data_IF_874568701319
#
_entry.id   IF_874568701319
#
_cell.length_a   1.000
_cell.length_b   1.000
_cell.length_c   1.000
_cell.angle_alpha   90.00
_cell.angle_beta   90.00
_cell.angle_gamma   90.00
#
_symmetry.space_group_name_H-M   'P 1'
#
loop_
_entity.id
_entity.type
_entity.pdbx_description
1 polymer ?
#
# COMPACT_ATOMS: atom_id res chain seq x y z
N UNK A 1 -36.65 -26.20 -47.37
CA UNK A 1 -35.01 -26.32 -46.84
C UNK A 1 -34.94 -25.95 -45.59
N UNK A 2 -35.47 -25.89 -44.52
CA UNK A 2 -35.30 -25.28 -43.18
C UNK A 2 -33.85 -25.17 -42.25
N UNK A 3 -33.28 -23.65 -42.43
CA UNK A 3 -31.95 -23.28 -41.86
C UNK A 3 -32.47 -23.36 -40.12
N UNK A 4 -31.64 -23.97 -39.86
CA UNK A 4 -32.10 -24.61 -38.39
C UNK A 4 -30.78 -23.22 -37.55
N UNK A 5 -31.37 -21.99 -37.83
CA UNK A 5 -30.54 -20.74 -36.59
C UNK A 5 -29.82 -21.44 -35.68
N UNK A 6 -28.33 -21.85 -35.66
CA UNK A 6 -27.55 -22.43 -34.01
C UNK A 6 -27.69 -21.05 -33.55
N UNK A 7 -28.41 -21.52 -31.98
CA UNK A 7 -27.86 -20.42 -30.94
C UNK A 7 -26.63 -19.75 -31.06
N UNK A 8 -26.25 -18.82 -30.92
CA UNK A 8 -24.96 -18.22 -30.89
C UNK A 8 -24.93 -18.24 -29.10
N UNK A 9 -24.42 -19.20 -28.81
CA UNK A 9 -23.38 -19.44 -27.50
C UNK A 9 -22.53 -18.18 -27.20
N UNK A 10 -22.83 -16.89 -26.62
CA UNK A 10 -22.10 -16.22 -25.77
C UNK A 10 -21.42 -16.61 -24.85
N UNK A 11 -20.10 -17.01 -25.06
CA UNK A 11 -18.87 -17.18 -24.65
C UNK A 11 -18.68 -16.95 -23.53
N UNK A 12 -19.08 -17.30 -22.66
CA UNK A 12 -18.86 -16.01 -21.24
C UNK A 12 -17.25 -15.93 -20.82
N UNK A 13 -16.82 -15.07 -21.00
CA UNK A 13 -15.47 -14.78 -20.75
C UNK A 13 -15.30 -13.99 -19.23
N UNK A 14 -14.94 -15.09 -18.18
CA UNK A 14 -14.67 -14.88 -17.07
C UNK A 14 -13.27 -14.63 -16.39
N UNK A 15 -13.49 -12.96 -15.88
CA UNK A 15 -12.11 -12.24 -15.76
C UNK A 15 -11.77 -13.16 -14.53
N UNK A 16 -10.15 -13.89 -13.93
CA UNK A 16 -10.27 -14.25 -12.91
C UNK A 16 -8.62 -13.13 -12.63
N UNK A 17 -8.62 -13.14 -11.34
CA UNK A 17 -7.48 -12.18 -10.78
C UNK A 17 -6.51 -13.62 -9.85
N UNK A 18 -5.62 -13.79 -10.61
CA UNK A 18 -4.98 -15.09 -9.79
C UNK A 18 -4.21 -14.92 -8.36
N UNK A 19 -3.73 -13.60 -8.77
CA UNK A 19 -2.72 -12.97 -8.05
C UNK A 19 -3.51 -12.40 -6.55
N UNK A 20 -4.65 -12.30 -6.69
CA UNK A 20 -5.45 -11.64 -5.58
C UNK A 20 -5.33 -13.06 -4.64
N UNK A 21 -5.82 -13.97 -4.99
CA UNK A 21 -6.21 -15.28 -3.95
C UNK A 21 -5.02 -15.73 -3.29
N UNK A 22 -3.86 -15.22 -3.68
CA UNK A 22 -2.58 -15.95 -2.80
C UNK A 22 -2.38 -15.15 -1.35
N UNK A 23 -2.06 -16.02 -0.94
CA UNK A 23 -2.03 -15.63 0.67
C UNK A 23 -0.54 -14.75 1.15
N UNK A 24 0.20 -14.63 0.97
CA UNK A 24 1.76 -13.77 0.43
C UNK A 24 1.17 -12.57 -0.39
N UNK A 25 0.21 -12.72 -0.93
CA UNK A 25 -0.33 -11.21 -1.49
C UNK A 25 -1.05 -10.31 -1.03
N UNK A 26 -2.00 -11.00 -0.12
CA UNK A 26 -2.93 -10.72 0.61
C UNK A 26 -2.59 -10.12 2.25
N UNK A 27 -1.01 -10.89 2.40
CA UNK A 27 -0.42 -10.36 3.88
C UNK A 27 0.41 -8.92 3.40
N UNK A 28 0.56 -9.07 1.84
CA UNK A 28 1.83 -7.91 1.35
C UNK A 28 0.46 -6.72 1.82
N UNK A 29 -0.31 -6.96 1.12
CA UNK A 29 -1.23 -5.68 1.24
C UNK A 29 -1.57 -5.35 2.73
N UNK A 30 -2.45 -6.09 3.26
CA UNK A 30 -2.57 -5.82 4.64
C UNK A 30 -1.31 -4.98 5.79
N UNK A 31 -0.27 -6.03 5.28
CA UNK A 31 1.02 -5.09 6.18
C UNK A 31 0.81 -3.90 5.61
N UNK A 32 0.90 -3.32 4.19
CA UNK A 32 1.01 -1.89 3.37
C UNK A 32 -0.25 -1.21 3.89
N UNK A 33 -1.33 -1.51 4.38
CA UNK A 33 -2.75 -0.95 4.79
C UNK A 33 -2.45 -0.79 5.81
N UNK A 34 -1.68 -1.13 6.82
CA UNK A 34 -1.56 -1.08 8.22
C UNK A 34 -0.22 0.02 8.50
N UNK A 35 1.03 -0.13 8.04
CA UNK A 35 1.74 0.51 7.78
C UNK A 35 1.57 2.18 7.20
N UNK A 36 0.33 2.67 6.77
CA UNK A 36 -0.02 3.63 6.08
C UNK A 36 -1.11 4.21 7.19
N UNK A 37 -1.82 3.45 8.03
CA UNK A 37 -2.32 3.85 8.94
C UNK A 37 -1.82 3.79 10.24
N UNK A 38 -1.30 3.11 10.98
CA UNK A 38 0.08 3.69 11.86
C UNK A 38 1.25 4.77 11.35
N UNK A 39 1.50 5.09 10.28
CA UNK A 39 2.13 6.56 9.75
C UNK A 39 1.27 7.31 10.03
N UNK A 40 -0.04 7.38 9.19
CA UNK A 40 -0.73 8.18 9.84
C UNK A 40 -1.23 8.86 11.26
N UNK A 41 -1.50 7.77 12.28
CA UNK A 41 -1.81 7.82 13.87
C UNK A 41 -0.27 8.93 14.18
N UNK A 42 0.99 7.80 13.89
CA UNK A 42 2.07 8.59 14.52
C UNK A 42 2.49 10.23 14.10
N UNK A 43 2.04 10.43 12.98
CA UNK A 43 1.77 11.80 12.51
C UNK A 43 1.09 12.27 13.23
N UNK A 44 -0.11 12.17 13.03
CA UNK A 44 -1.18 12.99 14.14
C UNK A 44 -0.79 12.81 15.38
N UNK A 45 -0.46 12.08 16.31
CA UNK A 45 0.40 12.45 17.72
C UNK A 45 1.42 13.11 17.83
N UNK A 46 2.49 13.12 16.61
CA UNK A 46 3.23 14.23 16.80
C UNK A 46 2.96 15.69 16.51
N UNK A 47 1.63 15.73 15.18
CA UNK A 47 0.90 17.10 15.33
C UNK A 47 0.25 17.68 16.55
N UNK A 48 -0.83 16.87 17.05
CA UNK A 48 -1.19 16.96 18.02
C UNK A 48 -0.69 17.32 19.33
N UNK A 49 0.43 16.71 19.85
CA UNK A 49 1.57 16.84 20.94
C UNK A 49 2.57 17.74 20.96
N UNK A 50 2.70 18.18 19.56
CA UNK A 50 3.72 19.48 19.31
C UNK A 50 2.99 20.65 18.81
N UNK A 51 1.75 20.46 19.30
CA UNK A 51 0.76 21.55 18.06
C UNK A 51 1.43 23.20 18.17
N UNK A 52 1.42 23.66 19.50
CA UNK A 52 2.03 24.85 19.66
C UNK A 52 3.45 25.35 19.58
N UNK A 53 4.05 24.39 18.93
CA UNK A 53 5.52 24.22 18.46
C UNK A 53 5.78 24.34 17.10
N UNK A 54 5.05 23.98 16.22
CA UNK A 54 4.85 23.22 14.58
C UNK A 54 4.80 24.61 14.27
N UNK A 55 4.04 25.33 14.25
CA UNK A 55 3.17 26.67 13.17
C UNK A 55 3.27 26.60 11.93
N UNK A 56 4.27 26.46 11.68
CA UNK A 56 4.61 26.53 9.48
C UNK A 56 4.69 24.91 9.14
N UNK A 57 4.76 24.11 10.33
CA UNK A 57 4.62 22.45 9.97
C UNK A 57 3.18 21.74 9.79
N UNK A 58 2.70 22.16 10.80
CA UNK A 58 0.85 21.60 10.83
C UNK A 58 0.49 21.50 9.00
N UNK A 59 0.50 22.21 8.31
CA UNK A 59 -0.38 22.17 7.12
C UNK A 59 -0.12 20.93 6.21
N UNK A 60 1.43 20.69 6.47
CA UNK A 60 2.11 19.81 5.51
C UNK A 60 1.47 18.43 6.67
N UNK A 61 2.07 17.99 7.94
CA UNK A 61 1.43 17.37 8.85
C UNK A 61 0.03 16.57 8.59
N UNK A 62 -0.87 17.94 8.21
CA UNK A 62 -2.46 17.53 8.19
C UNK A 62 -2.12 16.79 6.37
N UNK A 63 -1.76 16.93 5.44
CA UNK A 63 -1.17 17.01 4.55
C UNK A 63 -0.90 14.97 4.23
N UNK A 64 -0.52 14.77 5.06
CA UNK A 64 0.72 13.55 5.38
C UNK A 64 -0.23 12.80 5.56
N UNK A 65 -1.27 13.05 6.74
CA UNK A 65 -2.22 12.70 7.29
C UNK A 65 -3.59 11.78 6.31
N UNK A 66 -3.94 12.97 5.79
CA UNK A 66 -4.83 12.86 5.37
C UNK A 66 -4.64 12.27 3.48
N UNK A 67 -2.99 12.09 2.63
CA UNK A 67 -2.60 11.30 2.06
C UNK A 67 -2.57 10.16 2.41
N UNK A 68 -2.15 9.76 3.48
CA UNK A 68 -1.71 8.34 3.80
C UNK A 68 -3.14 7.79 4.49
N UNK A 69 -4.13 8.37 4.71
CA UNK A 69 -5.24 7.94 5.04
C UNK A 69 -6.14 7.23 3.52
N UNK A 70 -6.32 8.12 2.64
CA UNK A 70 -6.44 7.69 0.91
C UNK A 70 -5.43 7.03 0.62
N UNK A 71 -4.52 6.50 0.64
CA UNK A 71 -3.69 5.94 0.46
C UNK A 71 -4.21 4.65 0.91
N UNK A 72 -3.84 4.05 2.24
CA UNK A 72 -4.37 3.26 2.94
C UNK A 72 -5.98 2.63 2.27
N UNK A 73 -6.82 3.64 2.00
CA UNK A 73 -8.00 3.26 1.38
C UNK A 73 -8.05 2.80 0.07
N UNK A 74 -6.92 3.82 -1.15
CA UNK A 74 -6.52 2.84 -1.99
C UNK A 74 -6.02 1.44 -2.29
N UNK A 75 -5.34 1.56 -1.39
CA UNK A 75 -4.53 0.34 -1.21
C UNK A 75 -5.40 -1.10 -0.90
N UNK A 76 -6.44 -0.78 0.08
CA UNK A 76 -6.83 -1.81 0.74
C UNK A 76 -8.34 -2.44 -0.55
N UNK A 77 -8.72 -1.67 -1.68
CA UNK A 77 -9.46 -1.47 -2.89
C UNK A 77 -8.54 -1.95 -3.84
N UNK A 78 -7.17 -2.52 -3.34
CA UNK A 78 -6.51 -3.62 -4.80
C UNK A 78 -5.96 -2.37 -5.57
N UNK A 79 -5.60 -1.06 -5.16
CA UNK A 79 -5.26 -0.58 -6.26
C UNK A 79 -3.81 0.04 -6.50
N UNK A 80 -3.10 -1.02 -6.60
CA UNK A 80 -1.51 -1.19 -7.10
C UNK A 80 -0.82 0.04 -7.14
N UNK A 81 -1.61 1.51 -8.80
CA UNK A 81 -1.00 2.56 -8.66
C UNK A 81 -0.69 3.41 -7.27
N UNK A 82 -1.51 3.20 -6.46
CA UNK A 82 -0.88 4.51 -5.00
C UNK A 82 0.65 3.48 -4.73
N UNK A 83 0.43 2.58 -4.71
CA UNK A 83 2.05 1.70 -4.27
C UNK A 83 3.45 2.49 -4.04
N UNK A 84 4.03 2.73 -5.02
CA UNK A 84 4.91 3.76 -6.01
C UNK A 84 4.73 5.20 -5.60
N UNK A 85 3.68 5.36 -5.44
CA UNK A 85 3.71 7.25 -4.79
C UNK A 85 4.07 7.06 -3.38
N UNK A 86 3.53 6.09 -2.52
CA UNK A 86 3.20 5.77 -1.03
C UNK A 86 4.75 5.91 -0.78
N UNK A 87 5.34 4.85 -1.25
CA UNK A 87 6.94 4.97 -1.67
C UNK A 87 7.92 5.70 -1.78
N UNK A 88 7.55 6.83 -2.81
CA UNK A 88 8.50 8.53 -2.45
C UNK A 88 7.51 9.24 -1.22
N UNK A 89 6.81 8.97 -0.72
CA UNK A 89 6.12 9.78 0.13
C UNK A 89 6.67 9.61 1.76
N UNK A 90 6.94 8.22 1.36
CA UNK A 90 7.07 7.22 2.69
C UNK A 90 8.94 7.77 2.85
N UNK A 91 9.69 8.05 1.64
CA UNK A 91 10.98 8.45 2.03
C UNK A 91 10.97 9.45 2.29
N UNK A 92 10.48 10.48 1.92
CA UNK A 92 10.33 12.17 2.19
C UNK A 92 9.98 12.32 3.50
N UNK A 93 8.99 11.53 4.00
CA UNK A 93 8.51 11.53 5.41
C UNK A 93 9.76 10.85 6.18
N UNK A 94 10.12 10.22 5.95
CA UNK A 94 10.94 9.48 6.64
C UNK A 94 12.53 10.40 6.98
N UNK A 95 13.28 11.13 5.97
CA UNK A 95 14.41 11.83 6.17
C UNK A 95 13.41 13.65 7.05
N UNK A 96 12.66 13.90 6.65
CA UNK A 96 11.98 14.87 8.01
C UNK A 96 11.44 14.47 9.12
N UNK A 97 11.38 13.25 9.18
CA UNK A 97 11.17 12.09 10.83
C UNK A 97 12.84 12.53 11.24
N UNK A 98 13.48 11.89 10.54
CA UNK A 98 15.08 11.88 10.61
C UNK A 98 15.82 13.30 11.23
N UNK A 99 15.39 13.74 10.61
CA UNK A 99 16.05 15.44 11.02
C UNK A 99 15.21 16.10 11.99
N UNK A 100 14.21 15.99 12.19
CA UNK A 100 13.04 16.54 13.52
C UNK A 100 12.86 16.11 14.51
N UNK A 101 13.53 14.45 14.52
CA UNK A 101 13.36 13.81 15.65
C UNK A 101 14.49 14.26 16.89
N UNK A 102 15.83 14.55 16.54
CA UNK A 102 16.98 15.06 17.46
C UNK A 102 16.52 16.21 17.98
N UNK A 103 16.00 17.49 17.27
CA UNK A 103 15.42 18.79 17.70
C UNK A 103 14.17 18.80 18.46
N UNK A 104 13.63 17.80 18.67
CA UNK A 104 12.80 17.68 20.09
C UNK A 104 13.65 17.68 21.73
N UNK A 105 14.72 17.07 21.02
CA UNK A 105 15.45 16.09 22.25
C UNK A 105 15.96 17.74 23.04
N UNK A 106 16.33 18.17 22.21
CA UNK A 106 17.22 19.68 22.25
C UNK A 106 16.33 20.81 22.74
N UNK A 107 15.00 20.17 22.56
CA UNK A 107 14.13 21.06 23.54
C UNK A 107 13.79 20.83 24.77
N UNK A 108 13.90 19.51 25.30
CA UNK A 108 13.46 18.77 26.72
C UNK A 108 14.61 19.54 27.57
N UNK A 109 14.93 20.90 27.94
CA UNK A 109 15.58 21.55 28.47
C UNK A 109 14.78 22.92 29.25
N UNK A 110 15.06 23.28 30.55
CA UNK A 110 14.60 24.50 30.64
C UNK A 110 14.93 26.30 29.93
N UNK A 111 13.92 26.14 29.72
CA UNK A 111 13.81 28.00 29.18
C UNK A 111 13.30 27.66 27.39
N UNK A 112 13.22 26.44 27.43
CA UNK A 112 12.49 26.47 25.98
C UNK A 112 10.93 26.44 26.36
N UNK A 113 9.43 26.91 25.56
CA UNK A 113 8.41 26.86 25.61
C UNK A 113 7.77 25.27 25.62
N UNK A 114 7.35 24.93 26.65
CA UNK A 114 6.63 23.22 26.11
C UNK A 114 6.10 23.28 25.18
N UNK A 115 5.95 22.05 24.91
CA UNK A 115 5.25 21.25 23.76
C UNK A 115 3.71 20.71 25.01
N UNK A 116 2.49 20.39 24.03
CA UNK A 116 1.78 20.05 24.60
C UNK A 116 1.55 18.26 25.46
N UNK A 117 2.88 17.52 25.02
CA UNK A 117 3.65 16.75 25.05
C UNK A 117 4.63 17.04 25.27
N UNK A 118 5.32 15.85 26.45
CA UNK A 118 6.43 15.93 26.68
C UNK A 118 7.59 15.53 25.03
N UNK A 119 8.44 16.79 25.50
CA UNK A 119 9.72 16.81 23.81
C UNK A 119 10.18 15.63 24.04
N UNK A 120 10.60 14.83 24.72
CA UNK A 120 11.78 13.94 24.86
C UNK A 120 10.72 12.58 24.11
N UNK A 121 9.31 12.18 24.64
CA UNK A 121 8.54 11.30 24.07
C UNK A 121 7.79 11.93 22.39
N UNK A 122 8.00 13.12 22.07
CA UNK A 122 7.49 13.74 20.65
C UNK A 122 8.95 13.30 20.05
N UNK A 123 10.34 13.43 20.62
CA UNK A 123 11.83 12.77 19.96
C UNK A 123 11.29 11.73 19.29
N UNK A 124 11.25 10.89 19.99
CA UNK A 124 11.18 9.40 20.12
C UNK A 124 9.70 8.81 19.22
N UNK A 125 8.44 9.66 19.42
CA UNK A 125 7.79 9.09 18.29
C UNK A 125 8.25 9.30 16.70
N UNK A 126 8.66 10.67 17.09
CA UNK A 126 9.23 10.83 15.49
C UNK A 126 10.16 10.35 14.92
N UNK A 127 10.67 9.54 15.55
CA UNK A 127 12.24 8.73 15.34
C UNK A 127 11.76 7.45 15.06
N UNK A 128 10.52 7.00 15.65
CA UNK A 128 9.94 6.08 14.97
C UNK A 128 9.25 5.99 13.75
N UNK A 129 8.88 7.19 13.06
CA UNK A 129 8.34 7.43 12.10
C UNK A 129 9.54 6.78 10.84
N UNK A 130 10.67 6.80 11.11
CA UNK A 130 11.83 6.59 10.40
C UNK A 130 11.88 4.70 10.16
N UNK A 131 11.93 3.73 11.08
CA UNK A 131 11.53 2.74 10.39
C UNK A 131 10.37 2.11 9.64
N UNK A 132 9.23 2.87 10.55
CA UNK A 132 7.89 2.63 9.84
C UNK A 132 8.31 2.82 8.55
N UNK A 133 8.68 4.01 7.68
CA UNK A 133 8.62 4.41 6.38
C UNK A 133 10.01 3.82 5.86
N UNK A 134 10.95 3.21 6.35
CA UNK A 134 11.38 2.08 5.78
C UNK A 134 10.99 0.79 5.04
N UNK A 135 10.25 0.35 6.53
CA UNK A 135 9.32 -0.81 5.89
C UNK A 135 8.20 -0.45 4.94
N UNK A 136 7.29 0.58 5.34
CA UNK A 136 6.71 0.81 4.13
C UNK A 136 6.89 1.30 2.50
N UNK A 137 8.47 1.64 2.15
CA UNK A 137 9.25 1.16 1.25
C UNK A 137 9.05 0.08 0.60
N UNK A 138 9.81 -1.10 1.91
CA UNK A 138 9.85 -2.27 1.04
C UNK A 138 8.61 -3.26 1.05
N UNK A 139 7.54 -2.75 1.72
CA UNK A 139 6.58 -3.58 1.36
C UNK A 139 5.69 -3.03 0.20
N UNK A 140 5.50 -1.72 -0.05
CA UNK A 140 4.92 -1.05 -1.26
C UNK A 140 5.68 -1.39 -2.20
N UNK A 141 6.98 -1.19 -2.54
CA UNK A 141 7.85 -1.54 -3.70
C UNK A 141 7.47 -3.61 -3.72
N UNK A 142 7.35 -3.82 -2.63
CA UNK A 142 7.17 -5.57 -2.90
C UNK A 142 5.74 -5.94 -3.33
N UNK A 143 4.67 -5.05 -2.71
CA UNK A 143 2.93 -5.28 -3.38
C UNK A 143 3.25 -4.91 -4.87
N UNK A 144 3.83 -3.52 -5.00
CA UNK A 144 4.09 -3.26 -6.61
C UNK A 144 4.43 -4.65 -7.74
N UNK A 145 6.06 -4.65 -6.94
CA UNK A 145 6.29 -5.97 -7.70
C UNK A 145 5.07 -7.59 -8.34
N UNK A 146 4.35 -7.66 -6.83
CA UNK A 146 3.22 -8.84 -7.13
C UNK A 146 2.04 -8.74 -8.31
N UNK A 147 2.18 -7.57 -9.06
CA UNK A 147 1.02 -7.23 -9.83
C UNK A 147 -0.35 -7.56 -9.57
N UNK A 148 -0.76 -7.12 -8.26
CA UNK A 148 -2.41 -7.45 -8.36
C UNK A 148 -3.05 -7.24 -8.95
N UNK A 149 -3.32 -6.17 -10.46
CA UNK A 149 -4.50 -6.29 -11.11
C UNK A 149 -4.08 -7.37 -12.86
N UNK A 150 -3.06 -8.07 -12.30
CA UNK A 150 -2.70 -9.31 -13.48
C UNK A 150 -4.57 -10.50 -13.69
N UNK A 151 -5.06 -9.52 -15.09
CA UNK A 151 -6.02 -10.37 -15.14
C UNK A 151 -5.70 -11.37 -16.48
N UNK A 152 -6.60 -12.60 -16.04
CA UNK A 152 -6.57 -13.85 -17.06
C UNK A 152 -8.18 -13.80 -17.59
N UNK A 153 -8.44 -13.78 -19.20
CA UNK A 153 -9.56 -13.93 -19.72
C UNK A 153 -9.72 -15.44 -19.56
N UNK A 154 -10.31 -16.31 -18.87
CA UNK A 154 -10.68 -17.80 -19.10
C UNK A 154 -11.85 -17.92 -20.02
N UNK A 155 -12.18 -18.36 -21.76
CA UNK A 155 -13.34 -18.62 -22.33
C UNK A 155 -14.16 -19.79 -21.37
N UNK A 156 -15.26 -19.68 -21.15
CA UNK A 156 -15.78 -21.00 -20.46
C UNK A 156 -16.35 -21.54 -21.88
N UNK A 157 -15.27 -22.92 -22.02
CA UNK A 157 -15.38 -23.71 -22.95
C UNK A 157 -14.40 -24.29 -23.54
N UNK A 158 -12.97 -23.70 -22.89
CA UNK A 158 -11.70 -24.04 -23.66
C UNK A 158 -10.97 -25.69 -22.83
N UNK A 159 -11.64 -26.20 -21.46
CA UNK A 159 -11.54 -27.15 -21.09
C UNK A 159 -11.88 -28.45 -21.38
N UNK A 160 -12.57 -28.35 -22.94
CA UNK A 160 -13.49 -29.70 -22.81
C UNK A 160 -12.22 -30.31 -24.19
N UNK A 161 -11.31 -29.26 -25.11
CA UNK A 161 -10.72 -29.69 -26.22
C UNK A 161 -9.26 -30.21 -25.98
N UNK A 162 -8.53 -30.14 -25.04
CA UNK A 162 -7.14 -30.38 -24.82
C UNK A 162 -7.10 -32.20 -24.61
N UNK A 163 -8.44 -32.76 -24.00
CA UNK A 163 -8.11 -34.19 -23.52
C UNK A 163 -8.21 -34.81 -24.59
N UNK A 164 -8.27 -35.05 -26.04
CA UNK A 164 -8.89 -35.54 -26.91
C UNK A 164 -7.54 -36.06 -28.18
N UNK A 165 -5.70 -35.18 -28.14
CA UNK A 165 -5.31 -35.33 -29.16
C UNK A 165 -4.05 -35.92 -28.53
N UNK A 166 -4.07 -37.43 -28.06
CA UNK A 166 -2.94 -38.60 -28.20
C UNK A 166 -2.70 -38.67 -29.10
N UNK A 167 -1.43 -37.82 -30.01
CA UNK A 167 -0.51 -38.55 -31.51
C UNK A 167 -0.55 -39.88 -31.70
N UNK A 168 -0.96 -40.69 -32.69
CA UNK A 168 -0.63 -41.81 -32.88
C UNK A 168 0.62 -42.46 -32.59
N UNK A 169 1.40 -43.27 -32.13
CA UNK A 169 2.63 -43.35 -32.08
C UNK A 169 2.96 -44.00 -33.39
N UNK A 170 3.92 -43.30 -34.39
CA UNK A 170 4.49 -44.17 -35.83
C UNK A 170 5.20 -45.54 -35.21
N UNK A 171 4.87 -46.71 -35.73
CA UNK A 171 5.75 -47.60 -35.90
C UNK A 171 7.05 -47.29 -36.64
N UNK A 172 8.18 -48.32 -36.56
CA UNK A 172 9.82 -47.94 -36.65
C UNK A 172 9.37 -49.39 -38.09
#
# INVERSE_FOLDING_TARGET
MSSASRPDRQQGVVITHPNRDKPVVQATRATVVVLLLVSAALVLVVTVGGWNLLEGAIPVQIGYIVVYLIFAFFAARWNRGVLPISAVLAVLLGIFAAVAGPSWFARDKSGFAEATLNSGLLGLLTLLIVPVQILLVTFALRGFSQGWNVELERRDGAAGEDGGRLAPAHPA
#
